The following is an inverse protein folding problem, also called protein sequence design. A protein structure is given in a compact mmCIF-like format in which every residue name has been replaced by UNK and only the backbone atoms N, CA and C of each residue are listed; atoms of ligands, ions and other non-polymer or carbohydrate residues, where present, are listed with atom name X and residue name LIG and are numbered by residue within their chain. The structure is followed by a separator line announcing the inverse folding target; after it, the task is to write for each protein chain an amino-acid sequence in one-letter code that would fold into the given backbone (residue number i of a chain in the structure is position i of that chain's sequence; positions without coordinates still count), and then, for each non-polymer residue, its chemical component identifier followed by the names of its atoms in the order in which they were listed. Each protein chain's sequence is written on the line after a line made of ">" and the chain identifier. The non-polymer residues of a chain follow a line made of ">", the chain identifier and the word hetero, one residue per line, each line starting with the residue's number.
data_IF_652798295329
#
_entry.id   IF_652798295329
#
_cell.length_a   1.000
_cell.length_b   1.000
_cell.length_c   1.000
_cell.angle_alpha   90.00
_cell.angle_beta   90.00
_cell.angle_gamma   90.00
#
_symmetry.space_group_name_H-M   'P 1'
#
loop_
_entity.id
_entity.type
_entity.pdbx_description
1 polymer ?
#
# COMPACT_ATOMS: atom_id res chain seq x y z
N UNK A 1 -8.00 5.97 -11.14
CA UNK A 1 -8.28 4.70 -10.84
C UNK A 1 -10.20 4.36 -11.21
N UNK A 2 -10.75 5.29 -12.18
CA UNK A 2 -12.07 5.00 -12.32
C UNK A 2 -13.43 4.72 -11.26
N UNK A 3 -14.21 4.43 -11.00
CA UNK A 3 -15.57 4.31 -10.33
C UNK A 3 -14.43 2.99 -9.23
N UNK A 4 -13.78 2.28 -9.13
CA UNK A 4 -13.24 1.35 -8.46
C UNK A 4 -12.61 2.20 -7.03
N UNK A 5 -11.34 3.31 -8.05
CA UNK A 5 -10.50 4.06 -6.48
C UNK A 5 -11.48 5.18 -5.93
N UNK A 6 -12.87 5.24 -5.77
CA UNK A 6 -13.65 6.42 -5.18
C UNK A 6 -14.46 5.56 -4.43
N UNK A 7 -14.38 4.15 -4.56
CA UNK A 7 -15.21 3.20 -3.64
C UNK A 7 -14.53 2.56 -3.00
N UNK A 8 -13.25 2.67 -3.00
CA UNK A 8 -12.04 2.11 -2.04
C UNK A 8 -11.85 2.95 -0.66
N UNK A 9 -12.69 2.46 0.37
CA UNK A 9 -12.31 2.98 1.70
C UNK A 9 -11.16 2.02 2.11
N UNK A 10 -9.95 2.82 2.36
CA UNK A 10 -8.90 2.49 2.88
C UNK A 10 -7.95 3.11 2.24
N UNK A 11 -6.38 2.17 2.68
CA UNK A 11 -5.37 3.09 1.92
C UNK A 11 -4.37 1.91 1.26
N UNK A 12 -5.48 1.92 -0.43
CA UNK A 12 -4.68 1.28 -1.73
C UNK A 12 -3.02 1.21 -2.07
N UNK A 13 -2.41 0.41 -2.07
CA UNK A 13 -1.01 0.17 -2.83
C UNK A 13 -1.54 -0.77 -4.69
N UNK A 14 -1.14 0.20 -5.27
CA UNK A 14 -0.46 -0.41 -6.88
C UNK A 14 0.84 -1.00 -6.42
N UNK A 15 1.39 -2.27 -6.74
CA UNK A 15 2.60 -2.74 -6.63
C UNK A 15 3.54 -2.23 -7.84
N UNK A 16 4.46 -1.52 -6.95
CA UNK A 16 5.33 -2.38 -6.39
C UNK A 16 5.32 -1.46 -5.33
N UNK A 17 5.55 -0.33 -5.39
CA UNK A 17 5.19 1.22 -4.87
C UNK A 17 4.94 2.29 -4.26
N UNK A 18 3.47 2.34 -5.13
CA UNK A 18 2.56 3.25 -4.56
C UNK A 18 1.48 3.12 -3.84
N UNK A 19 1.57 4.07 -3.17
CA UNK A 19 0.40 3.98 -2.06
C UNK A 19 -0.23 5.36 -2.39
N UNK A 20 -1.73 4.82 -2.44
CA UNK A 20 -3.26 5.67 -2.45
C UNK A 20 -3.63 6.40 -1.15
N UNK A 21 -3.99 7.41 -1.20
CA UNK A 21 -4.52 7.70 0.42
C UNK A 21 -5.77 7.61 0.05
N UNK A 22 -7.09 7.67 1.20
CA UNK A 22 -8.17 7.41 1.17
C UNK A 22 -8.86 8.95 0.27
N UNK A 23 -9.71 8.27 -0.41
CA UNK A 23 -10.51 8.86 -1.17
C UNK A 23 -9.80 9.38 -2.88
N UNK A 24 -8.37 8.96 -2.99
CA UNK A 24 -7.58 9.16 -4.04
C UNK A 24 -7.16 10.59 -4.30
N UNK A 25 -6.95 11.03 -3.34
CA UNK A 25 -6.71 12.41 -3.29
C UNK A 25 -5.43 12.97 -2.93
N UNK A 26 -4.47 12.13 -2.50
CA UNK A 26 -2.99 12.00 -2.44
C UNK A 26 -2.32 10.51 -2.73
N UNK A 27 -1.22 10.80 -3.56
CA UNK A 27 -0.45 9.37 -4.19
C UNK A 27 1.07 9.61 -3.19
N UNK A 28 1.08 8.66 -2.75
CA UNK A 28 2.78 8.90 -2.58
C UNK A 28 3.42 7.85 -3.11
N UNK A 29 4.76 8.12 -4.11
CA UNK A 29 5.46 7.02 -4.43
C UNK A 29 6.45 7.10 -3.80
N UNK A 30 6.92 5.21 -3.41
CA UNK A 30 7.71 5.39 -2.37
C UNK A 30 9.01 4.96 -3.16
N UNK A 31 10.20 5.74 -3.38
CA UNK A 31 11.21 6.06 -3.93
C UNK A 31 12.21 4.69 -3.13
N UNK A 32 13.04 3.42 -3.69
CA UNK A 32 14.16 3.27 -2.62
C UNK A 32 15.48 3.24 -3.23
N UNK A 33 16.44 3.60 -1.85
CA UNK A 33 17.73 4.32 -2.31
C UNK A 33 18.75 3.35 -1.40
N UNK A 34 18.23 2.09 -1.95
CA UNK A 34 19.33 0.98 -1.08
C UNK A 34 17.74 0.17 -0.06
N UNK A 35 18.54 -0.84 0.57
CA UNK A 35 17.35 -1.42 1.28
C UNK A 35 17.17 -0.59 2.64
N UNK A 36 18.30 0.63 3.06
CA UNK A 36 17.87 1.17 4.42
C UNK A 36 17.01 2.46 4.48
N UNK A 37 16.90 3.04 2.85
CA UNK A 37 16.27 4.60 3.10
C UNK A 37 15.43 4.11 2.07
N UNK A 38 14.52 5.29 2.00
CA UNK A 38 13.58 5.74 0.87
C UNK A 38 13.33 6.75 0.75
N UNK A 39 12.78 7.64 -0.52
CA UNK A 39 12.36 8.74 -0.44
C UNK A 39 11.03 9.02 -0.54
N UNK A 40 9.78 9.44 -0.29
CA UNK A 40 8.74 9.97 -0.31
C UNK A 40 8.24 10.86 -1.00
N UNK A 41 7.70 10.94 -2.49
CA UNK A 41 7.10 11.94 -2.91
C UNK A 41 5.99 11.85 -2.68
N UNK A 42 4.86 12.97 -2.24
CA UNK A 42 3.94 13.03 -1.77
C UNK A 42 3.46 14.00 -3.13
N UNK A 43 1.99 13.48 -3.89
CA UNK A 43 1.56 14.29 -4.81
C UNK A 43 0.11 14.75 -4.16
N UNK A 44 -0.23 15.66 -4.31
CA UNK A 44 -1.87 16.11 -3.76
C UNK A 44 -2.59 16.35 -4.70
N UNK A 45 -3.83 15.56 -5.45
CA UNK A 45 -4.93 16.07 -6.09
C UNK A 45 -5.86 16.74 -5.98
N UNK A 46 -6.24 17.68 -7.07
CA UNK A 46 -7.60 18.59 -6.71
C UNK A 46 -8.26 18.74 -7.58
N UNK A 47 -9.66 18.72 -8.19
CA UNK A 47 -10.24 19.00 -9.65
C UNK A 47 -10.24 20.41 -10.02
N UNK A 48 -9.69 20.29 -11.41
CA UNK A 48 -9.41 21.27 -11.96
C UNK A 48 -10.31 22.84 -11.89
N UNK A 49 -11.60 22.44 -11.55
CA UNK A 49 -13.10 23.49 -11.69
C UNK A 49 -12.61 24.27 -10.13
N UNK A 50 -11.84 23.70 -9.41
CA UNK A 50 -12.03 24.02 -7.86
C UNK A 50 -11.88 25.51 -8.13
N UNK A 51 -11.98 26.49 -7.52
CA UNK A 51 -11.68 28.05 -7.10
C UNK A 51 -10.31 27.99 -6.10
N UNK A 52 -9.41 29.00 -6.80
CA UNK A 52 -8.21 28.71 -6.15
C UNK A 52 -7.90 28.69 -4.80
N UNK A 53 -9.20 29.69 -3.63
CA UNK A 53 -9.07 29.60 -2.78
C UNK A 53 -9.04 28.33 -1.56
N UNK A 54 -10.03 27.54 -2.28
CA UNK A 54 -10.76 26.03 -2.17
C UNK A 54 -9.29 25.41 -2.13
N UNK A 55 -8.96 25.25 -3.47
CA UNK A 55 -7.57 24.39 -3.98
C UNK A 55 -6.03 24.91 -2.79
N UNK A 56 -6.10 25.73 -2.55
CA UNK A 56 -5.60 25.99 -1.46
C UNK A 56 -5.49 25.25 0.04
N UNK A 57 -6.49 25.60 0.03
CA UNK A 57 -7.02 25.05 1.64
C UNK A 57 -7.02 23.64 1.34
N UNK A 58 -7.35 22.74 0.33
CA UNK A 58 -7.43 21.59 0.49
C UNK A 58 -5.49 21.09 0.45
N UNK A 59 -4.62 21.80 -0.43
CA UNK A 59 -3.38 21.48 -0.55
C UNK A 59 -2.84 21.56 1.18
N UNK A 60 -2.92 22.49 1.76
CA UNK A 60 -2.50 23.03 2.79
C UNK A 60 -2.84 21.76 3.21
N UNK A 61 -4.42 21.81 3.60
CA UNK A 61 -4.35 20.47 4.86
C UNK A 61 -3.90 19.11 4.75
N UNK A 62 -3.99 18.64 3.35
CA UNK A 62 -3.01 17.73 3.00
C UNK A 62 -1.27 17.60 3.20
N UNK A 63 -1.05 18.60 2.59
CA UNK A 63 0.28 18.74 3.26
C UNK A 63 0.76 19.00 5.17
N UNK A 64 -0.35 19.32 6.01
CA UNK A 64 -0.31 18.97 7.23
C UNK A 64 -0.89 17.75 7.70
N UNK A 65 -1.30 16.63 7.18
CA UNK A 65 -1.23 15.23 7.66
C UNK A 65 -0.41 14.61 7.07
N UNK A 66 -0.25 14.55 5.91
CA UNK A 66 1.04 13.80 4.80
C UNK A 66 2.18 14.24 4.44
N UNK A 67 2.45 15.66 4.54
CA UNK A 67 3.25 15.92 3.94
C UNK A 67 4.66 15.77 5.01
N UNK A 68 5.92 16.53 4.27
CA UNK A 68 7.26 16.11 4.91
C UNK A 68 6.90 16.63 7.28
N UNK A 69 6.29 17.71 6.98
CA UNK A 69 5.79 17.53 8.51
C UNK A 69 4.48 17.67 8.33
N UNK A 70 3.76 16.43 8.33
CA UNK A 70 2.41 16.33 8.39
C UNK A 70 2.86 15.49 10.23
N UNK A 71 1.39 15.27 10.24
CA UNK A 71 1.32 15.21 11.89
C UNK A 71 1.36 14.00 12.06
N UNK A 72 0.57 12.94 10.81
CA UNK A 72 0.58 11.43 10.66
C UNK A 72 1.56 10.91 10.33
N UNK A 73 2.45 11.60 9.05
CA UNK A 73 3.47 10.65 8.49
C UNK A 73 4.58 11.02 9.19
N UNK A 74 4.83 11.93 10.42
CA UNK A 74 5.42 11.98 11.49
C UNK A 74 5.72 10.66 12.30
N UNK A 75 4.46 10.19 12.81
CA UNK A 75 4.05 9.23 13.68
C UNK A 75 4.55 7.42 12.75
N UNK A 76 4.48 7.82 11.72
CA UNK A 76 4.47 6.64 10.91
C UNK A 76 5.88 6.65 10.37
N UNK A 77 6.41 7.70 10.38
CA UNK A 77 7.84 8.05 9.60
C UNK A 77 8.81 7.67 10.64
N UNK A 78 8.28 7.50 12.25
CA UNK A 78 9.37 7.24 13.25
C UNK A 78 9.26 5.55 13.53
N UNK A 79 7.65 4.87 13.24
CA UNK A 79 7.69 3.37 13.23
C UNK A 79 8.78 2.80 11.80
N UNK A 80 8.47 3.34 10.97
CA UNK A 80 9.30 2.99 9.55
C UNK A 80 10.91 2.67 10.06
N UNK A 81 11.31 3.67 10.24
CA UNK A 81 12.95 4.23 10.82
C UNK A 81 13.12 3.19 11.95
N UNK A 82 12.41 2.91 12.59
CA UNK A 82 12.93 1.93 14.23
C UNK A 82 12.72 0.79 13.45
N UNK A 83 11.64 0.35 13.02
CA UNK A 83 11.99 -1.05 12.38
C UNK A 83 12.69 -1.48 11.25
N UNK A 84 13.34 -1.07 10.43
CA UNK A 84 13.50 -1.00 9.63
C UNK A 84 15.64 -0.97 10.01
N UNK A 85 15.92 -0.23 10.96
CA UNK A 85 16.84 -0.47 11.97
C UNK A 85 17.35 -1.33 12.32
N UNK A 86 15.78 -1.43 13.19
CA UNK A 86 16.07 -3.52 13.98
C UNK A 86 16.31 -4.52 13.00
N UNK A 87 15.71 -4.52 11.98
CA UNK A 87 15.69 -5.82 10.73
C UNK A 87 17.15 -6.04 10.73
N UNK A 88 17.63 -5.00 10.58
CA UNK A 88 19.62 -5.63 10.52
C UNK A 88 20.32 -5.94 12.00
N UNK A 89 19.63 -6.05 13.16
CA UNK A 89 20.06 -6.61 14.24
C UNK A 89 20.10 -8.07 13.78
N UNK A 90 21.72 -8.84 14.21
CA UNK A 90 21.80 -10.06 14.10
C UNK A 90 20.75 -10.93 14.44
N UNK A 91 19.87 -11.39 15.91
CA UNK A 91 18.72 -11.68 16.48
C UNK A 91 17.45 -11.36 15.56
N UNK A 92 17.16 -10.04 15.68
CA UNK A 92 16.16 -9.87 15.06
C UNK A 92 15.89 -9.83 13.71
N UNK A 93 16.77 -9.27 12.80
CA UNK A 93 16.66 -10.11 11.18
C UNK A 93 17.00 -11.51 10.77
N UNK A 94 16.92 -12.71 12.00
CA UNK A 94 16.81 -13.76 11.69
C UNK A 94 15.60 -14.46 12.09
N UNK A 95 14.79 -13.39 12.25
CA UNK A 95 13.26 -13.71 12.64
C UNK A 95 12.30 -13.82 11.52
N UNK A 96 11.41 -14.26 11.40
CA UNK A 96 10.35 -14.30 10.59
C UNK A 96 9.13 -13.12 10.98
N UNK A 97 8.58 -12.40 10.38
CA UNK A 97 7.51 -11.27 11.18
C UNK A 97 6.34 -12.38 10.88
N UNK A 98 5.48 -11.77 11.78
CA UNK A 98 4.14 -12.81 12.22
C UNK A 98 3.13 -11.57 10.90
N UNK A 99 2.73 -12.53 10.12
CA UNK A 99 1.78 -12.25 9.09
C UNK A 99 0.66 -13.04 9.42
N UNK A 100 0.10 -13.67 9.99
CA UNK A 100 -0.89 -14.94 10.94
C UNK A 100 -2.53 -14.08 10.63
N UNK A 101 -2.50 -12.81 10.50
CA UNK A 101 -4.20 -11.91 10.85
C UNK A 101 -4.79 -12.48 9.96
N UNK A 102 -5.76 -13.18 10.38
CA UNK A 102 -6.94 -13.41 8.98
C UNK A 102 -6.36 -15.25 8.55
N UNK A 103 -5.39 -15.51 8.50
CA UNK A 103 -4.92 -16.61 8.22
C UNK A 103 -5.98 -18.05 8.57
N UNK A 104 -6.49 -18.85 7.82
CA UNK A 104 -7.88 -19.67 7.10
C UNK A 104 -8.73 -19.15 7.70
N UNK A 105 -9.31 -18.00 7.25
CA UNK A 105 -10.38 -17.46 7.74
C UNK A 105 -10.79 -16.29 6.53
N UNK A 106 -9.68 -15.76 5.87
CA UNK A 106 -9.67 -15.08 4.65
C UNK A 106 -10.89 -15.58 3.83
N UNK A 107 -11.61 -14.98 3.68
CA UNK A 107 -12.91 -14.87 2.52
C UNK A 107 -12.87 -14.08 1.27
N UNK A 108 -12.24 -14.21 0.06
CA UNK A 108 -12.63 -13.65 -1.07
C UNK A 108 -13.59 -13.10 -1.81
N UNK A 109 -14.30 -12.48 -1.82
CA UNK A 109 -15.38 -12.31 -2.83
C UNK A 109 -15.76 -11.03 -3.77
N UNK A 110 -17.01 -11.26 -4.66
CA UNK A 110 -17.04 -10.03 -5.83
C UNK A 110 -18.10 -9.74 -5.19
N UNK A 111 -18.26 -8.46 -4.78
CA UNK A 111 -19.35 -7.16 -4.51
C UNK A 111 -20.25 -7.39 -5.60
N UNK A 112 -21.52 -6.69 -5.00
CA UNK A 112 -22.75 -6.25 -6.42
C UNK A 112 -21.91 -5.24 -7.61
N UNK A 113 -21.18 -4.74 -6.92
CA UNK A 113 -20.30 -3.47 -7.97
C UNK A 113 -19.28 -4.27 -8.95
N UNK A 114 -18.93 -5.40 -8.57
CA UNK A 114 -17.74 -6.17 -9.43
C UNK A 114 -16.63 -5.63 -8.58
N UNK A 115 -16.32 -5.46 -7.85
CA UNK A 115 -15.30 -5.40 -6.71
C UNK A 115 -14.70 -6.51 -6.27
N UNK A 116 -13.34 -7.13 -6.12
CA UNK A 116 -12.93 -7.86 -5.49
C UNK A 116 -12.79 -7.26 -3.76
N UNK A 117 -13.07 -8.23 -2.81
CA UNK A 117 -13.14 -7.58 -1.48
C UNK A 117 -12.71 -9.30 -0.56
N UNK A 118 -12.57 -8.45 0.64
CA UNK A 118 -12.20 -9.33 1.60
C UNK A 118 -13.18 -9.44 2.43
N UNK A 119 -13.07 -10.19 3.00
CA UNK A 119 -14.57 -9.99 4.39
C UNK A 119 -14.27 -9.32 5.76
N UNK A 120 -13.25 -8.92 5.57
CA UNK A 120 -12.82 -8.00 7.08
C UNK A 120 -11.74 -6.90 6.55
N UNK A 121 -11.98 -5.53 6.98
CA UNK A 121 -11.14 -4.49 6.58
C UNK A 121 -10.23 -4.69 7.15
N UNK A 122 -10.02 -5.72 8.62
CA UNK A 122 -8.99 -5.74 9.21
C UNK A 122 -8.30 -7.00 9.16
N UNK A 123 -7.59 -7.09 8.12
CA UNK A 123 -6.57 -8.30 8.06
C UNK A 123 -5.39 -8.47 7.30
N UNK A 124 -4.10 -9.56 7.67
CA UNK A 124 -2.90 -9.27 6.97
C UNK A 124 -2.80 -10.12 4.95
N UNK A 125 -4.28 -10.26 4.73
CA UNK A 125 -4.52 -10.92 3.48
C UNK A 125 -3.82 -9.88 2.60
N UNK A 126 -3.91 -8.91 2.18
CA UNK A 126 -2.99 -7.78 1.45
C UNK A 126 -2.16 -7.88 1.33
N UNK A 127 -1.48 -7.94 2.64
CA UNK A 127 0.02 -8.14 2.49
C UNK A 127 0.75 -9.32 2.16
N UNK A 128 0.01 -10.46 2.85
CA UNK A 128 0.28 -11.40 2.66
C UNK A 128 0.53 -11.66 0.64
N UNK A 129 -0.53 -11.39 0.04
CA UNK A 129 -0.53 -11.06 -1.49
C UNK A 129 0.66 -10.39 -1.68
N UNK A 130 1.06 -9.11 -1.24
CA UNK A 130 2.07 -8.39 -1.69
C UNK A 130 3.49 -8.74 -1.58
N UNK A 131 3.59 -9.88 -0.55
CA UNK A 131 4.65 -10.72 -0.53
C UNK A 131 5.38 -11.75 -1.35
N UNK A 132 3.89 -12.26 -1.82
CA UNK A 132 3.61 -13.63 -2.48
C UNK A 132 3.92 -12.86 -3.61
N UNK A 133 3.22 -11.87 -4.37
CA UNK A 133 3.74 -11.16 -5.78
C UNK A 133 5.24 -10.87 -5.43
N UNK A 134 6.02 -10.24 -4.95
CA UNK A 134 7.22 -9.71 -4.64
C UNK A 134 8.25 -10.76 -4.90
N UNK A 135 8.09 -11.99 -4.20
CA UNK A 135 8.47 -13.11 -3.94
C UNK A 135 8.70 -13.90 -5.94
N UNK A 136 7.31 -13.93 -6.35
CA UNK A 136 7.22 -14.41 -7.66
C UNK A 136 8.48 -13.69 -8.49
N UNK A 137 7.92 -12.31 -8.44
CA UNK A 137 8.85 -11.13 -9.13
C UNK A 137 10.47 -11.31 -9.13
N UNK A 138 10.74 -11.68 -8.26
CA UNK A 138 12.33 -11.90 -7.29
C UNK A 138 12.46 -13.21 -8.14
N UNK A 139 11.80 -13.92 -7.91
CA UNK A 139 11.90 -15.29 -8.65
C UNK A 139 12.00 -15.94 -10.32
N UNK A 140 10.89 -14.57 -11.40
CA UNK A 140 10.94 -15.32 -12.36
C UNK A 140 12.55 -14.46 -13.43
N UNK A 141 12.35 -15.06 -14.06
CA UNK A 141 13.96 -15.28 -14.96
C UNK A 141 13.23 -14.01 -16.45
N UNK A 142 12.17 -13.91 -16.08
CA UNK A 142 11.41 -13.06 -17.21
C UNK A 142 10.27 -12.28 -17.23
N UNK A 143 10.03 -12.10 -17.93
CA UNK A 143 8.20 -11.15 -17.97
C UNK A 143 7.43 -12.68 -18.46
N UNK A 144 7.79 -13.17 -19.10
CA UNK A 144 6.77 -14.18 -19.48
C UNK A 144 6.79 -15.69 -18.91
N UNK A 145 8.14 -15.83 -18.09
CA UNK A 145 7.94 -16.77 -17.00
C UNK A 145 7.40 -16.18 -15.91
N UNK A 146 7.12 -14.72 -15.53
CA UNK A 146 6.50 -14.58 -14.89
C UNK A 146 5.02 -14.59 -14.76
N UNK A 147 4.67 -14.39 -16.00
CA UNK A 147 3.19 -14.55 -16.52
C UNK A 147 2.61 -16.15 -16.54
N UNK A 148 3.55 -17.11 -16.95
CA UNK A 148 3.43 -17.98 -16.73
C UNK A 148 3.05 -18.84 -15.40
N UNK A 149 3.87 -18.32 -14.30
CA UNK A 149 4.21 -18.91 -13.13
C UNK A 149 3.43 -17.82 -12.06
N UNK A 150 2.68 -16.47 -12.38
CA UNK A 150 2.26 -16.12 -11.72
C UNK A 150 0.53 -16.47 -11.10
N UNK A 151 0.31 -16.55 -9.38
CA UNK A 151 -0.34 -16.80 -8.87
C UNK A 151 -1.63 -16.56 -9.30
N UNK A 152 -2.56 -17.07 -9.35
CA UNK A 152 -4.27 -16.51 -9.71
C UNK A 152 -4.81 -15.53 -8.84
N UNK A 153 -5.48 -14.64 -9.57
CA UNK A 153 -6.24 -13.85 -8.19
C UNK A 153 -7.20 -15.11 -7.38
N UNK A 154 -6.81 -14.56 -6.36
CA UNK A 154 -7.48 -15.90 -5.10
C UNK A 154 -9.24 -15.35 -5.08
N UNK A 155 -9.84 -16.18 -4.89
CA UNK A 155 -11.12 -16.24 -4.68
C UNK A 155 -11.29 -17.62 -3.51
N UNK A 156 -12.86 -17.06 -3.29
CA UNK A 156 -13.51 -18.27 -1.59
C UNK A 156 -12.69 -17.63 -0.75
N UNK A 157 -12.25 -19.31 -0.17
CA UNK A 157 -11.48 -19.28 1.02
C UNK A 157 -10.34 -19.41 0.88
N UNK A 158 -9.71 -18.69 1.70
CA UNK A 158 -8.09 -19.15 1.59
C UNK A 158 -7.44 -19.25 2.85
#
# INVERSE_FOLDING_TARGET
>A
MGPVGIRSKGHPNVFPNLWVSTGATQLCLRIPKGPMETELWWFTFVEKSMPPEMKKMVIQGAIHFFGPAGLLEQDDGENWSHSTRGSKGLTTGARALNFEMGLGKDEVYVDESGQSCIESPVSEHAQRWLYQSWQEWMQAESWDDLIKHHSPEPRGKI
#
